data_IF_688628717707
#
_entry.id   IF_688628717707
#
_cell.length_a   1.000
_cell.length_b   1.000
_cell.length_c   1.000
_cell.angle_alpha   90.00
_cell.angle_beta   90.00
_cell.angle_gamma   90.00
#
_symmetry.space_group_name_H-M   'P 1'
#
loop_
_entity.id
_entity.type
_entity.pdbx_description
1 polymer ?
#
# COMPACT_ATOMS: atom_id res chain seq x y z
N UNK A 1 -6.86 -10.31 18.98
CA UNK A 1 -5.78 -9.67 18.32
C UNK A 1 -6.02 -9.19 17.15
N UNK A 2 -6.33 -8.38 16.83
CA UNK A 2 -6.98 -8.62 15.39
C UNK A 2 -5.65 -7.95 14.78
N UNK A 3 -5.30 -8.01 13.51
CA UNK A 3 -4.08 -7.30 12.82
C UNK A 3 -4.75 -6.74 11.49
N UNK A 4 -4.55 -5.78 11.21
CA UNK A 4 -4.70 -4.78 10.10
C UNK A 4 -3.54 -5.12 8.61
N UNK A 5 -3.73 -5.13 7.63
CA UNK A 5 -2.99 -5.24 6.65
C UNK A 5 -2.67 -3.63 5.88
N UNK A 6 -1.41 -3.58 5.74
CA UNK A 6 -1.45 -1.95 4.61
C UNK A 6 -0.29 -2.07 4.12
N UNK A 7 -0.12 -1.71 2.74
CA UNK A 7 1.14 -1.50 1.99
C UNK A 7 1.58 -0.01 2.19
N UNK A 8 2.57 -0.05 2.93
CA UNK A 8 4.02 0.65 2.86
C UNK A 8 4.59 1.46 1.52
N UNK A 9 4.31 2.88 1.16
CA UNK A 9 5.35 2.79 -0.06
C UNK A 9 6.14 3.96 0.82
N UNK A 10 7.73 3.62 0.37
CA UNK A 10 8.88 4.38 1.10
C UNK A 10 8.54 5.86 -0.07
N UNK A 11 8.47 6.92 0.52
CA UNK A 11 8.56 8.15 -0.16
C UNK A 11 9.44 8.92 -0.23
N UNK A 12 10.56 9.28 0.90
CA UNK A 12 11.64 9.77 1.19
C UNK A 12 12.45 8.92 2.03
N UNK A 13 13.98 9.44 1.85
CA UNK A 13 14.74 8.90 3.35
C UNK A 13 14.84 10.64 4.07
N UNK A 14 14.69 10.82 4.94
CA UNK A 14 15.04 12.11 6.14
C UNK A 14 16.57 11.23 7.15
N UNK A 15 17.71 11.95 6.67
CA UNK A 15 18.78 11.11 7.62
C UNK A 15 18.93 9.65 7.07
N UNK A 16 18.85 9.07 8.09
CA UNK A 16 19.14 7.84 8.88
C UNK A 16 17.38 7.17 8.89
N UNK A 17 15.95 8.25 8.94
CA UNK A 17 14.84 7.74 8.68
C UNK A 17 14.44 7.27 7.52
N UNK A 18 13.89 6.20 7.09
CA UNK A 18 12.64 6.34 5.94
C UNK A 18 11.30 6.56 6.16
N UNK A 19 10.97 7.36 5.36
CA UNK A 19 9.81 7.77 5.85
C UNK A 19 8.52 6.75 4.75
N UNK A 20 7.54 5.83 5.65
CA UNK A 20 7.02 5.03 4.63
C UNK A 20 5.38 5.65 5.13
N UNK A 21 4.70 5.89 4.01
CA UNK A 21 3.08 6.51 3.35
C UNK A 21 2.80 4.95 4.00
N UNK A 22 1.57 4.59 4.66
CA UNK A 22 0.80 3.27 4.64
C UNK A 22 -0.41 3.90 3.93
N UNK A 23 -1.05 3.02 2.93
CA UNK A 23 -2.34 3.04 2.42
C UNK A 23 -2.92 1.86 2.62
N UNK A 24 -4.28 2.42 2.35
CA UNK A 24 -5.25 1.30 2.66
C UNK A 24 -6.39 1.56 1.33
N UNK A 25 -6.68 0.44 0.88
CA UNK A 25 -7.75 0.59 -0.62
C UNK A 25 -7.57 2.05 -1.36
N UNK A 26 -6.24 2.34 -1.51
CA UNK A 26 -5.04 2.93 -2.50
C UNK A 26 -5.16 4.60 -1.98
N UNK A 27 -5.72 4.86 -0.50
CA UNK A 27 -5.60 6.15 -0.06
C UNK A 27 -4.54 6.54 0.83
N UNK A 28 -3.90 7.28 1.50
CA UNK A 28 -2.91 7.05 2.28
C UNK A 28 -3.66 7.90 3.54
N UNK A 29 -3.61 6.67 4.46
CA UNK A 29 -4.13 6.33 6.11
C UNK A 29 -3.02 7.04 7.23
N UNK A 30 -2.12 6.94 6.86
CA UNK A 30 -0.77 7.35 7.70
C UNK A 30 0.64 7.06 7.45
N UNK A 31 1.60 8.18 8.14
CA UNK A 31 2.91 8.26 7.79
C UNK A 31 3.89 7.26 8.59
N UNK A 32 4.90 6.53 8.30
CA UNK A 32 5.58 5.83 9.49
C UNK A 32 6.92 6.13 9.30
N UNK A 33 7.40 6.97 9.98
CA UNK A 33 9.11 6.71 10.36
C UNK A 33 9.82 5.54 10.98
N UNK A 34 10.77 4.85 9.98
CA UNK A 34 10.97 3.83 10.56
C UNK A 34 12.44 3.78 10.01
N UNK A 35 13.88 3.55 11.16
CA UNK A 35 15.34 3.81 10.56
C UNK A 35 15.75 3.03 9.58
N UNK A 36 16.91 3.69 8.86
CA UNK A 36 17.05 2.98 7.36
C UNK A 36 17.18 1.54 7.32
N UNK A 37 18.41 1.41 9.25
CA UNK A 37 18.81 0.06 9.22
C UNK A 37 17.56 -1.30 9.31
N UNK A 38 16.39 -0.51 9.56
CA UNK A 38 15.69 -1.94 10.00
C UNK A 38 14.64 -2.22 9.15
N UNK A 39 14.84 -1.24 7.19
CA UNK A 39 14.66 -2.01 6.22
C UNK A 39 15.08 -2.88 5.72
N UNK A 40 13.72 -3.77 5.01
CA UNK A 40 13.88 -5.57 4.63
C UNK A 40 15.54 -5.03 3.40
N UNK A 41 15.95 -5.92 3.10
CA UNK A 41 17.08 -5.81 2.19
C UNK A 41 16.80 -6.13 0.86
N UNK A 42 16.75 -4.95 0.24
CA UNK A 42 16.58 -4.80 -1.02
C UNK A 42 15.66 -3.48 -1.14
N UNK A 43 14.99 -3.17 -0.52
CA UNK A 43 13.94 -2.30 -0.06
C UNK A 43 14.35 -0.88 0.05
N UNK A 44 15.34 -0.69 0.35
CA UNK A 44 16.23 0.41 0.45
C UNK A 44 16.62 1.52 -0.61
N UNK A 45 15.19 1.81 -1.05
CA UNK A 45 15.12 2.72 -2.21
C UNK A 45 13.82 3.49 -2.09
N UNK A 46 13.19 4.85 -2.84
CA UNK A 46 12.44 5.45 -3.19
C UNK A 46 11.66 5.13 -3.51
N UNK A 47 10.44 4.73 -3.80
CA UNK A 47 9.20 4.21 -4.58
C UNK A 47 9.47 2.17 -3.89
N UNK A 48 9.69 2.04 -2.81
CA UNK A 48 9.77 0.69 -2.81
C UNK A 48 8.48 0.76 -1.88
N UNK A 49 8.09 -0.69 -2.42
CA UNK A 49 6.55 -1.06 -1.71
C UNK A 49 6.87 -2.28 -0.27
N UNK A 50 6.30 -2.21 0.36
CA UNK A 50 6.16 -3.28 1.61
C UNK A 50 4.74 -3.35 2.20
N UNK A 51 4.68 -4.51 2.38
CA UNK A 51 3.46 -5.19 2.89
C UNK A 51 3.55 -4.92 4.85
N UNK A 52 2.80 -3.96 5.26
CA UNK A 52 2.87 -4.12 6.57
C UNK A 52 1.55 -4.86 7.56
N UNK A 53 2.05 -5.10 8.64
CA UNK A 53 0.77 -5.46 9.17
C UNK A 53 0.92 -4.78 10.22
N UNK A 54 0.02 -4.23 11.00
CA UNK A 54 -0.11 -3.97 12.62
C UNK A 54 -1.12 -4.63 13.40
N UNK A 55 -1.40 -4.84 14.57
CA UNK A 55 -1.89 -4.97 15.39
C UNK A 55 -2.84 -3.70 15.85
N UNK A 56 -4.02 -3.95 16.73
CA UNK A 56 -5.08 -2.92 16.75
C UNK A 56 -4.89 -2.00 17.80
N UNK A 57 -3.73 -2.15 17.90
CA UNK A 57 -3.26 -0.71 19.00
C UNK A 57 -2.12 -0.18 17.88
N UNK A 58 -1.86 -0.10 16.76
CA UNK A 58 -1.13 0.66 15.94
C UNK A 58 0.71 -0.09 15.66
N UNK A 59 1.04 -0.79 16.52
CA UNK A 59 2.31 -1.04 16.49
C UNK A 59 2.63 -2.29 14.95
N UNK A 60 3.56 -1.59 14.80
CA UNK A 60 4.10 -2.87 13.19
C UNK A 60 4.40 -4.48 13.48
N UNK A 61 3.87 -5.31 13.34
CA UNK A 61 3.73 -6.41 13.60
C UNK A 61 4.83 -7.41 12.91
N UNK A 62 4.96 -6.67 11.61
CA UNK A 62 5.56 -7.70 10.22
C UNK A 62 5.78 -6.53 8.91
N UNK A 63 6.85 -6.29 8.87
CA UNK A 63 7.43 -5.55 7.46
C UNK A 63 7.97 -6.72 6.62
N UNK A 64 7.18 -6.96 5.50
CA UNK A 64 7.75 -7.75 4.54
C UNK A 64 8.06 -6.53 3.11
N UNK A 65 9.51 -6.99 2.63
CA UNK A 65 9.28 -6.10 1.43
C UNK A 65 9.17 -7.33 -0.08
N UNK A 66 8.06 -6.90 -0.60
CA UNK A 66 7.41 -7.50 -1.41
C UNK A 66 7.57 -7.21 -2.89
N UNK A 67 8.73 -8.28 -3.17
CA UNK A 67 8.82 -7.51 -4.31
C UNK A 67 7.70 -8.13 -5.69
N UNK A 68 7.33 -8.73 -5.14
CA UNK A 68 5.77 -9.73 -6.26
C UNK A 68 4.85 -8.65 -6.74
N UNK A 69 4.35 -8.26 -5.25
CA UNK A 69 3.56 -7.16 -5.68
C UNK A 69 3.91 -5.65 -6.18
N UNK A 70 5.09 -5.45 -6.21
CA UNK A 70 5.84 -4.51 -7.00
C UNK A 70 5.77 -4.03 -8.68
N UNK A 71 5.83 -5.88 -8.77
CA UNK A 71 5.34 -5.90 -10.38
C UNK A 71 4.28 -6.04 -10.35
N UNK A 72 3.31 -6.78 -9.68
CA UNK A 72 2.10 -6.70 -9.88
C UNK A 72 1.11 -5.42 -9.92
N UNK A 73 1.66 -4.16 -9.20
CA UNK A 73 1.05 -2.91 -8.94
C UNK A 73 0.64 -2.11 -10.49
N UNK A 74 1.59 -2.51 -11.50
CA UNK A 74 1.49 -2.00 -12.58
C UNK A 74 -0.06 -2.92 -13.19
N UNK A 75 -0.81 -3.85 -12.75
CA UNK A 75 -1.96 -3.95 -13.13
C UNK A 75 -3.22 -3.63 -12.32
N UNK A 76 -3.08 -2.97 -10.90
CA UNK A 76 -4.27 -2.79 -9.88
C UNK A 76 -4.48 -1.33 -10.57
N UNK A 77 -3.91 -0.71 -10.87
CA UNK A 77 -3.92 0.53 -11.27
C UNK A 77 -5.23 1.03 -12.15
N UNK A 78 -5.20 -0.29 -12.74
CA UNK A 78 -6.33 -0.70 -13.68
C UNK A 78 -7.64 -1.46 -13.68
N UNK A 79 -8.13 -1.73 -12.34
CA UNK A 79 -9.17 -2.34 -11.49
C UNK A 79 -10.13 -0.98 -11.19
N UNK A 80 -10.09 0.35 -11.30
CA UNK A 80 -10.68 1.25 -11.04
C UNK A 80 -11.49 1.96 -11.98
N UNK A 81 -11.68 1.45 -13.64
CA UNK A 81 -11.80 1.66 -14.72
C UNK A 81 -13.25 0.91 -14.87
N UNK A 82 -13.13 -0.15 -14.29
CA UNK A 82 -14.64 -0.84 -14.85
C UNK A 82 -15.67 -0.90 -14.05
N UNK A 83 -15.72 0.28 -13.20
CA UNK A 83 -17.03 0.22 -11.78
C UNK A 83 -17.85 1.17 -12.18
N UNK A 84 -17.42 1.72 -13.28
CA UNK A 84 -18.25 3.43 -13.81
C UNK A 84 -19.13 3.08 -15.16
N UNK A 85 -18.90 1.54 -15.81
CA UNK A 85 -19.68 1.42 -17.29
C UNK A 85 -20.95 0.23 -17.16
N UNK A 86 -21.30 -0.02 -16.22
CA UNK A 86 -22.44 -1.34 -15.79
C UNK A 86 -24.20 0.23 -15.90
N UNK A 87 -24.39 0.86 -17.16
CA UNK A 87 -25.44 0.86 -16.94
C UNK A 87 -26.08 -0.11 -16.85
N UNK A 88 -27.25 -0.38 -16.09
CA UNK A 88 -28.25 -1.39 -16.24
C UNK A 88 -29.43 -0.72 -17.33
N UNK A 89 -30.41 -2.22 -18.12
CA UNK A 89 -30.53 -2.00 -19.17
C UNK A 89 -31.97 -0.80 -18.98
N UNK A 90 -32.32 -0.60 -20.83
CA UNK A 90 -33.42 -0.44 -20.88
C UNK A 90 -34.82 -0.45 -20.59
N UNK A 91 -35.64 -0.10 -20.03
CA UNK A 91 -37.19 -0.20 -20.69
C UNK A 91 -37.56 1.02 -21.35
N UNK A 92 -37.64 1.28 -22.58
CA UNK A 92 -38.47 0.93 -23.55
C UNK A 92 -39.96 1.16 -23.22
N UNK A 93 -40.76 2.45 -24.30
CA UNK A 93 -42.32 2.20 -24.93
C UNK A 93 -43.28 2.06 -23.94
N UNK A 94 -43.99 2.88 -23.51
CA UNK A 94 -45.43 3.46 -24.26
C UNK A 94 -45.94 4.41 -23.53
#
# INVERSE_FOLDING_TARGET
>A
MTTSQYIGVLDRFEDDLAVILLEQDGDVVDEQGIDRDDLPAGGDHVDAVFQITRDDSGAILELEYDAETTRTRKERAQSRFDRLAERPPTDDES
#
